data_IF_619551097066
#
_entry.id   IF_619551097066
#
_cell.length_a   1.000
_cell.length_b   1.000
_cell.length_c   1.000
_cell.angle_alpha   90.00
_cell.angle_beta   90.00
_cell.angle_gamma   90.00
#
_symmetry.space_group_name_H-M   'P 1'
#
loop_
_entity.id
_entity.type
_entity.pdbx_description
1 polymer ?
#
# COMPACT_ATOMS: atom_id res chain seq x y z
N UNK A 1 18.92 -5.80 -69.10
CA UNK A 1 19.89 -6.88 -69.79
C UNK A 1 20.88 -7.51 -68.31
N UNK A 2 21.02 -8.54 -68.75
CA UNK A 2 21.39 -9.91 -68.29
C UNK A 2 20.71 -10.32 -66.41
N UNK A 3 20.52 -11.62 -65.75
CA UNK A 3 20.82 -12.64 -65.83
C UNK A 3 22.04 -12.94 -65.13
N UNK A 4 22.68 -13.83 -64.10
CA UNK A 4 22.21 -14.83 -64.24
C UNK A 4 22.26 -15.12 -62.33
N UNK A 5 21.71 -16.01 -61.57
CA UNK A 5 21.51 -17.56 -61.69
C UNK A 5 22.27 -18.23 -61.04
N UNK A 6 21.04 -18.86 -60.06
CA UNK A 6 21.62 -20.75 -59.49
C UNK A 6 22.84 -20.75 -58.79
N UNK A 7 23.15 -21.83 -57.72
CA UNK A 7 22.19 -23.08 -57.75
C UNK A 7 22.72 -23.87 -56.06
N UNK A 8 21.67 -24.26 -55.98
CA UNK A 8 20.85 -25.37 -54.57
C UNK A 8 22.24 -26.62 -53.98
N UNK A 9 22.41 -27.02 -53.32
CA UNK A 9 22.72 -28.50 -52.71
C UNK A 9 22.60 -28.36 -51.71
N UNK A 10 21.18 -29.12 -51.11
CA UNK A 10 21.05 -30.47 -50.50
C UNK A 10 21.43 -31.07 -49.35
N UNK A 11 21.26 -31.74 -48.49
CA UNK A 11 21.60 -32.61 -47.28
C UNK A 11 21.05 -32.76 -46.35
N UNK A 12 20.04 -33.89 -46.63
CA UNK A 12 18.91 -34.29 -45.85
C UNK A 12 20.03 -36.01 -45.14
N UNK A 13 20.02 -36.25 -43.73
CA UNK A 13 20.18 -37.41 -43.27
C UNK A 13 19.50 -37.55 -41.80
N UNK A 14 18.88 -38.44 -41.56
CA UNK A 14 18.44 -38.65 -40.35
C UNK A 14 19.18 -40.33 -39.56
N UNK A 15 19.20 -40.14 -38.54
CA UNK A 15 19.07 -41.40 -37.63
C UNK A 15 18.76 -40.80 -36.06
N UNK A 16 17.74 -41.59 -34.90
CA UNK A 16 18.06 -42.41 -34.40
C UNK A 16 18.75 -42.67 -33.40
N UNK A 17 17.90 -43.02 -32.13
CA UNK A 17 18.22 -43.46 -30.73
C UNK A 17 18.07 -42.54 -29.90
N UNK A 18 16.85 -42.64 -28.36
CA UNK A 18 17.27 -44.11 -27.76
C UNK A 18 17.60 -43.53 -26.49
N UNK A 19 17.07 -43.53 -25.80
CA UNK A 19 17.52 -43.76 -24.07
C UNK A 19 18.79 -44.04 -23.71
N UNK A 20 19.12 -43.64 -22.66
CA UNK A 20 20.17 -44.44 -21.07
C UNK A 20 19.77 -43.23 -19.89
N UNK A 21 20.06 -43.70 -18.84
CA UNK A 21 19.79 -43.00 -17.26
C UNK A 21 20.52 -42.58 -16.80
N UNK A 22 21.02 -42.07 -16.02
CA UNK A 22 21.66 -42.07 -14.48
C UNK A 22 20.99 -41.12 -13.77
N UNK A 23 20.45 -41.84 -12.30
CA UNK A 23 20.92 -42.00 -11.39
C UNK A 23 21.71 -41.08 -10.66
N UNK A 24 21.39 -40.78 -9.63
CA UNK A 24 22.04 -39.80 -8.37
C UNK A 24 21.61 -38.47 -7.80
N UNK A 25 20.97 -38.71 -6.82
CA UNK A 25 21.06 -37.23 -6.15
C UNK A 25 20.31 -37.30 -4.72
N UNK A 26 20.34 -38.27 -3.81
CA UNK A 26 19.40 -37.67 -2.61
C UNK A 26 20.10 -36.72 -1.78
N UNK A 27 19.74 -35.43 -1.63
CA UNK A 27 20.24 -34.77 -0.77
C UNK A 27 19.10 -33.64 0.35
N UNK A 28 19.45 -34.24 1.46
CA UNK A 28 18.34 -33.68 2.19
C UNK A 28 17.77 -32.12 2.18
N UNK A 29 16.65 -31.19 2.15
CA UNK A 29 15.80 -30.67 1.69
C UNK A 29 15.93 -30.15 3.76
N UNK A 30 17.44 -29.95 4.64
CA UNK A 30 17.57 -29.18 5.40
C UNK A 30 16.67 -27.88 5.74
N UNK A 31 15.71 -28.61 6.49
CA UNK A 31 14.84 -27.54 7.42
C UNK A 31 15.32 -26.18 7.38
N UNK A 32 14.98 -25.54 7.00
CA UNK A 32 15.34 -23.42 7.00
C UNK A 32 14.86 -23.59 8.40
N UNK A 33 15.08 -23.20 9.03
CA UNK A 33 14.54 -22.48 10.23
C UNK A 33 13.11 -21.24 9.78
N UNK A 34 12.38 -21.54 9.95
CA UNK A 34 11.24 -20.51 9.60
C UNK A 34 11.91 -18.87 10.19
N UNK A 35 12.32 -18.17 9.26
CA UNK A 35 12.77 -16.73 10.05
C UNK A 35 11.19 -16.12 10.92
N UNK A 36 12.13 -15.67 11.94
CA UNK A 36 10.63 -14.91 12.73
C UNK A 36 9.89 -14.42 12.70
N UNK A 37 9.03 -13.63 12.21
CA UNK A 37 8.08 -13.22 11.68
C UNK A 37 8.79 -11.61 11.19
N UNK A 38 8.63 -11.49 9.06
CA UNK A 38 8.13 -10.03 8.55
C UNK A 38 6.58 -10.38 8.73
N UNK A 39 6.37 -9.54 9.99
CA UNK A 39 4.79 -9.28 9.93
C UNK A 39 4.11 -9.28 9.19
N UNK A 40 3.26 -9.94 8.62
CA UNK A 40 2.11 -9.57 7.54
C UNK A 40 1.15 -8.65 7.69
N UNK A 41 1.42 -7.60 7.52
CA UNK A 41 0.78 -6.24 7.98
C UNK A 41 -0.84 -7.07 7.30
N UNK A 42 -1.51 -7.00 8.54
CA UNK A 42 -3.08 -7.72 8.76
C UNK A 42 -3.97 -6.18 9.37
N UNK A 43 -5.19 -6.58 8.48
CA UNK A 43 -6.57 -5.26 9.43
C UNK A 43 -6.45 -5.34 10.52
N UNK A 44 -6.31 -5.99 11.30
CA UNK A 44 -6.30 -6.15 12.76
C UNK A 44 -5.50 -5.23 13.38
N UNK A 45 -3.96 -5.03 12.84
CA UNK A 45 -2.95 -4.29 13.10
C UNK A 45 -3.04 -2.95 12.75
N UNK A 46 -4.06 -2.31 12.31
CA UNK A 46 -3.88 -0.97 11.26
C UNK A 46 -4.35 -0.19 12.43
N UNK A 47 -5.16 -0.23 13.43
CA UNK A 47 -5.80 0.97 14.49
C UNK A 47 -4.38 0.79 15.57
N UNK A 48 -3.01 -0.15 15.54
CA UNK A 48 -1.93 -0.26 16.18
C UNK A 48 -1.10 0.71 15.77
N UNK A 49 -0.91 0.81 14.34
CA UNK A 49 -0.16 1.31 13.26
C UNK A 49 -0.21 3.29 13.37
N UNK A 50 -1.41 2.96 13.52
CA UNK A 50 -1.99 4.61 13.84
C UNK A 50 -1.61 5.10 14.98
N UNK A 51 -1.98 4.67 15.89
CA UNK A 51 -1.25 5.08 17.28
C UNK A 51 0.39 5.23 17.67
N UNK A 52 0.87 4.48 16.61
CA UNK A 52 2.13 4.61 16.67
C UNK A 52 2.82 5.63 15.75
N UNK A 53 2.02 6.33 14.75
CA UNK A 53 2.21 7.35 14.42
C UNK A 53 2.18 8.51 14.84
N UNK A 54 1.09 8.35 16.03
CA UNK A 54 0.93 9.64 16.91
C UNK A 54 1.39 9.88 17.86
N UNK A 55 2.46 9.20 18.39
CA UNK A 55 3.16 8.66 19.16
C UNK A 55 4.76 9.20 18.70
N UNK A 56 4.88 8.76 17.38
CA UNK A 56 6.05 9.31 16.84
C UNK A 56 6.45 10.47 16.74
N UNK A 57 5.09 11.42 15.84
CA UNK A 57 5.14 12.66 15.87
C UNK A 57 4.94 13.70 17.13
N UNK A 58 4.18 12.91 18.11
CA UNK A 58 4.06 13.77 19.06
C UNK A 58 5.60 13.78 19.81
N UNK A 59 6.29 12.82 20.25
CA UNK A 59 8.19 12.60 20.13
C UNK A 59 8.80 13.68 19.62
N UNK A 60 8.92 13.92 18.37
CA UNK A 60 9.19 14.93 17.06
C UNK A 60 8.90 16.13 17.30
N UNK A 61 7.66 16.04 17.68
CA UNK A 61 7.15 17.73 18.64
C UNK A 61 7.71 18.41 19.66
N UNK A 62 7.99 17.61 20.86
CA UNK A 62 8.49 17.70 21.60
C UNK A 62 9.76 18.22 21.54
N UNK A 63 10.54 17.37 20.72
CA UNK A 63 12.05 17.63 20.80
C UNK A 63 12.59 18.84 20.14
N UNK A 64 11.44 19.47 19.06
CA UNK A 64 11.59 20.40 18.19
C UNK A 64 11.13 21.93 18.96
N UNK A 65 10.24 21.68 20.28
CA UNK A 65 9.42 22.62 21.05
C UNK A 65 8.45 23.27 20.17
N UNK A 66 7.97 22.46 19.45
CA UNK A 66 6.70 22.76 18.90
C UNK A 66 5.48 22.27 19.47
N UNK A 67 4.24 22.81 19.83
CA UNK A 67 2.73 22.16 19.78
C UNK A 67 2.66 20.73 19.55
N UNK A 68 1.71 20.13 19.97
CA UNK A 68 1.13 19.14 19.66
C UNK A 68 0.37 19.15 18.39
N UNK A 69 0.21 17.95 17.79
CA UNK A 69 -0.88 18.21 16.13
C UNK A 69 -2.22 18.13 16.30
N UNK A 70 -3.10 18.39 16.13
CA UNK A 70 -4.56 18.13 15.96
C UNK A 70 -4.99 17.18 15.39
N UNK A 71 -4.66 15.98 15.72
CA UNK A 71 -4.83 14.74 14.82
C UNK A 71 -5.38 14.05 15.82
N UNK A 72 -6.96 13.97 16.01
CA UNK A 72 -8.01 13.68 16.84
C UNK A 72 -9.05 12.99 16.34
N UNK A 73 -8.47 12.12 15.12
CA UNK A 73 -9.36 11.66 14.59
C UNK A 73 -10.56 12.28 13.99
N UNK A 74 -10.82 13.09 14.54
CA UNK A 74 -11.79 14.43 13.35
C UNK A 74 -11.28 14.20 12.08
N UNK A 75 -12.95 14.62 11.33
CA UNK A 75 -12.68 14.50 9.87
C UNK A 75 -11.96 15.98 9.63
N UNK A 76 -11.96 17.25 10.27
CA UNK A 76 -11.40 18.60 10.40
C UNK A 76 -9.85 18.08 10.34
N UNK A 77 -9.54 16.96 11.59
CA UNK A 77 -7.76 16.63 11.13
C UNK A 77 -7.34 15.89 10.14
N UNK A 78 -8.09 15.45 9.04
CA UNK A 78 -7.69 15.06 7.77
C UNK A 78 -7.36 16.18 6.72
N UNK A 79 -7.29 18.27 7.11
CA UNK A 79 -6.56 18.66 6.74
C UNK A 79 -5.12 18.98 6.93
N UNK A 80 -5.04 18.54 8.62
CA UNK A 80 -3.66 18.32 8.70
C UNK A 80 -3.16 17.19 8.45
N UNK A 81 -3.15 16.28 8.15
CA UNK A 81 -2.55 15.24 7.50
C UNK A 81 -2.32 15.69 5.95
N UNK A 82 -3.50 16.53 4.95
CA UNK A 82 -2.74 17.51 3.91
C UNK A 82 -1.91 17.78 3.83
N UNK A 83 -1.85 19.05 5.00
CA UNK A 83 -0.68 19.80 5.02
C UNK A 83 0.70 19.20 5.58
N UNK A 84 0.46 17.98 6.47
CA UNK A 84 1.58 17.20 6.52
C UNK A 84 2.44 16.47 5.38
N UNK A 85 1.56 16.55 4.62
CA UNK A 85 2.09 15.45 3.35
C UNK A 85 2.96 16.68 2.53
N UNK A 86 2.11 18.25 2.30
CA UNK A 86 2.30 19.13 1.54
C UNK A 86 4.24 19.33 2.32
N UNK A 87 3.99 19.42 3.54
CA UNK A 87 5.54 19.34 3.95
C UNK A 87 6.33 18.37 3.56
N UNK A 88 6.15 17.34 3.37
CA UNK A 88 6.72 16.11 2.88
C UNK A 88 7.38 16.11 1.80
N UNK A 89 6.21 16.63 1.03
CA UNK A 89 6.64 17.01 -0.96
C UNK A 89 7.42 17.87 -1.00
N UNK A 90 7.99 19.46 -0.05
CA UNK A 90 8.28 20.44 0.11
C UNK A 90 9.34 19.99 0.36
N UNK A 91 9.55 19.14 1.28
CA UNK A 91 11.44 18.88 2.02
C UNK A 91 11.82 18.14 1.23
N UNK A 92 10.57 17.18 1.08
CA UNK A 92 11.53 15.99 -0.62
C UNK A 92 11.95 16.38 -1.32
N UNK A 93 13.52 16.74 -1.55
CA UNK A 93 14.43 16.69 -2.72
C UNK A 93 13.92 15.32 -4.00
N UNK A 94 13.21 15.40 -4.62
CA UNK A 94 12.64 14.87 -5.95
C UNK A 94 13.41 13.59 -6.07
N UNK A 95 14.14 12.66 -5.28
CA UNK A 95 15.31 11.32 -5.57
C UNK A 95 15.21 11.16 -4.52
N UNK A 96 15.08 11.70 -2.67
CA UNK A 96 14.81 10.70 -1.75
C UNK A 96 13.65 10.12 -1.53
N UNK A 97 13.83 8.96 -1.65
CA UNK A 97 12.89 7.93 -1.03
C UNK A 97 11.99 8.28 0.07
N UNK A 98 10.72 9.40 0.20
CA UNK A 98 9.68 9.35 1.16
C UNK A 98 9.81 8.11 1.54
N UNK A 99 10.26 8.56 3.08
CA UNK A 99 10.42 6.95 3.92
C UNK A 99 9.02 6.57 4.16
N UNK A 100 9.10 5.58 3.71
CA UNK A 100 7.40 4.67 2.89
C UNK A 100 6.85 4.34 4.59
N UNK A 101 7.35 4.05 6.16
CA UNK A 101 7.07 3.92 7.02
C UNK A 101 6.05 5.11 7.63
N UNK A 102 6.67 6.59 7.12
CA UNK A 102 5.61 7.74 7.17
C UNK A 102 4.34 7.59 6.80
N UNK A 103 4.18 7.84 5.47
CA UNK A 103 3.39 7.10 4.77
C UNK A 103 2.47 5.80 4.99
N UNK A 104 2.78 5.16 5.33
CA UNK A 104 2.16 3.70 5.66
C UNK A 104 1.46 4.30 7.09
N UNK A 105 1.76 4.96 8.12
CA UNK A 105 1.50 5.30 9.25
C UNK A 105 0.52 6.62 9.20
N UNK A 106 0.11 7.68 8.05
CA UNK A 106 -0.48 8.60 8.05
C UNK A 106 -1.86 7.70 7.13
N UNK A 107 -1.69 6.82 5.89
CA UNK A 107 -2.63 5.75 5.37
C UNK A 107 -3.14 5.00 6.14
N UNK A 108 -2.88 4.05 7.55
CA UNK A 108 -3.20 3.73 9.03
C UNK A 108 -4.51 4.78 9.60
N UNK A 109 -3.83 6.36 10.00
CA UNK A 109 -4.65 7.10 10.77
C UNK A 109 -5.78 7.13 9.91
N UNK A 110 -4.98 7.89 8.30
CA UNK A 110 -6.45 8.03 7.52
C UNK A 110 -7.73 7.06 7.70
N UNK A 111 -7.37 5.74 7.61
CA UNK A 111 -8.27 4.35 7.66
C UNK A 111 -8.74 4.79 9.21
N UNK A 112 -8.21 4.83 9.91
CA UNK A 112 -8.84 5.10 11.15
C UNK A 112 -9.97 6.21 11.29
N UNK A 113 -9.58 7.20 10.62
CA UNK A 113 -10.43 8.44 10.68
C UNK A 113 -12.02 8.12 9.43
N UNK A 114 -11.67 6.96 8.87
CA UNK A 114 -13.34 6.13 8.00
C UNK A 114 -13.55 5.09 9.30
N UNK A 115 -12.98 4.92 9.81
CA UNK A 115 -13.47 3.77 10.73
C UNK A 115 -14.29 4.47 11.75
N UNK A 116 -14.24 5.39 12.32
CA UNK A 116 -14.71 6.24 13.54
C UNK A 116 -15.73 7.11 12.85
N UNK A 117 -15.73 8.08 11.69
CA UNK A 117 -16.20 8.66 11.68
C UNK A 117 -17.34 8.63 10.41
N UNK A 118 -16.85 7.40 9.68
CA UNK A 118 -17.77 6.74 7.84
C UNK A 118 -18.24 5.48 8.65
N UNK A 119 -18.30 4.42 9.75
CA UNK A 119 -18.61 3.19 9.71
C UNK A 119 -17.91 2.51 9.11
N UNK A 120 -16.59 2.71 8.51
CA UNK A 120 -15.84 1.72 7.64
C UNK A 120 -15.65 0.49 8.62
N UNK A 121 -14.69 -0.72 8.05
CA UNK A 121 -13.91 -1.44 9.11
C UNK A 121 -13.16 -1.85 7.79
N UNK A 122 -11.73 -2.08 8.78
CA UNK A 122 -10.76 -2.64 8.39
C UNK A 122 -10.46 -4.28 7.40
N UNK A 123 -10.66 -4.32 6.65
CA UNK A 123 -10.36 -5.40 5.58
C UNK A 123 -8.97 -6.11 5.19
N UNK A 124 -8.59 -7.30 5.82
CA UNK A 124 -7.70 -7.87 4.59
C UNK A 124 -7.65 -8.35 3.20
N UNK A 125 -7.31 -7.55 2.13
CA UNK A 125 -7.42 -7.43 0.73
C UNK A 125 -7.25 -8.99 0.17
N UNK A 126 -7.83 -9.38 -0.93
CA UNK A 126 -7.98 -10.69 -2.27
C UNK A 126 -6.84 -10.39 -2.86
N UNK A 127 -6.77 -11.37 -3.26
CA UNK A 127 -5.54 -10.97 -4.06
C UNK A 127 -6.07 -10.20 -5.52
N UNK A 128 -6.94 -10.03 -6.17
CA UNK A 128 -7.33 -9.29 -6.93
C UNK A 128 -7.57 -8.02 -6.71
N UNK A 129 -7.96 -7.71 -5.30
CA UNK A 129 -7.81 -6.79 -4.61
C UNK A 129 -6.36 -6.04 -4.40
N UNK A 130 -5.69 -6.66 -3.98
CA UNK A 130 -4.10 -6.60 -3.34
C UNK A 130 -3.73 -5.66 -4.96
N UNK A 131 -3.84 -6.57 -6.20
CA UNK A 131 -3.43 -6.21 -7.33
C UNK A 131 -3.98 -4.93 -7.76
N UNK A 132 -5.10 -4.67 -7.84
CA UNK A 132 -5.52 -2.98 -7.91
C UNK A 132 -5.49 -2.15 -7.28
N UNK A 133 -5.35 -2.21 -5.58
CA UNK A 133 -4.95 -1.38 -4.71
C UNK A 133 -3.51 -1.33 -4.22
N UNK A 134 -2.33 -2.21 -4.77
CA UNK A 134 -1.36 -2.29 -4.38
C UNK A 134 -1.00 -2.33 -2.96
N UNK A 135 -1.80 -2.36 -1.69
CA UNK A 135 -1.79 -2.53 -1.00
C UNK A 135 -2.28 -4.08 -0.29
N UNK A 136 -1.98 -4.45 1.01
CA UNK A 136 -2.66 -5.86 1.37
C UNK A 136 -4.37 -5.32 2.34
N UNK A 137 -4.37 -4.38 2.60
CA UNK A 137 -5.18 -4.02 3.08
C UNK A 137 -5.88 -3.08 3.03
N UNK A 138 -7.32 -2.78 3.29
CA UNK A 138 -8.12 -1.38 3.09
C UNK A 138 -9.05 -1.16 3.84
N UNK A 139 -10.27 -0.37 3.84
CA UNK A 139 -11.71 -0.22 4.33
C UNK A 139 -12.47 -0.40 3.87
N UNK A 140 -13.32 -1.54 4.04
CA UNK A 140 -14.79 -1.85 3.77
C UNK A 140 -15.71 -1.09 4.15
N UNK A 141 -16.72 0.08 3.74
CA UNK A 141 -17.45 1.31 3.97
C UNK A 141 -18.78 0.37 3.99
N UNK A 142 -20.01 0.59 4.75
CA UNK A 142 -21.37 0.48 5.16
C UNK A 142 -22.07 0.36 3.61
N UNK A 143 -21.83 0.79 2.62
CA UNK A 143 -22.29 0.42 1.31
C UNK A 143 -21.61 -0.68 0.45
N UNK A 144 -20.68 -1.75 1.59
CA UNK A 144 -19.90 -2.52 1.09
C UNK A 144 -18.46 -2.16 -0.02
N UNK A 145 -18.43 -0.84 -0.81
CA UNK A 145 -17.17 -0.91 -1.31
C UNK A 145 -16.08 -0.80 -0.25
N UNK A 146 -15.39 -1.17 -1.47
CA UNK A 146 -13.55 -1.31 -0.39
C UNK A 146 -12.83 0.27 -0.94
N UNK A 147 -12.46 0.96 0.01
CA UNK A 147 -11.32 1.72 -0.19
C UNK A 147 -9.86 0.96 0.40
N UNK A 148 -8.87 2.23 -0.37
CA UNK A 148 -7.56 1.73 0.44
C UNK A 148 -7.09 2.92 0.76
N UNK A 149 -6.98 3.44 2.26
CA UNK A 149 -6.47 4.83 2.64
C UNK A 149 -4.88 5.07 2.26
N UNK A 150 -4.88 3.45 2.45
CA UNK A 150 -2.71 3.75 2.20
C UNK A 150 -2.11 3.92 0.56
N UNK A 151 -3.36 3.74 -0.56
CA UNK A 151 -3.00 4.19 -1.40
C UNK A 151 -3.53 5.53 -1.61
N UNK A 152 -4.64 5.69 -1.03
CA UNK A 152 -5.12 7.12 -0.92
C UNK A 152 -3.99 8.48 -0.80
N UNK A 153 -3.16 8.32 0.33
CA UNK A 153 -2.23 8.82 0.94
C UNK A 153 -0.84 8.90 -0.08
N UNK A 154 -0.88 7.88 -0.80
CA UNK A 154 0.28 7.26 -1.55
C UNK A 154 -0.11 8.39 -2.74
N UNK A 155 -1.27 8.33 -3.23
CA UNK A 155 -1.65 9.18 -4.40
C UNK A 155 -2.00 10.72 -3.93
N UNK A 156 -2.62 11.40 -2.90
CA UNK A 156 -2.05 12.72 -2.64
C UNK A 156 -0.79 13.26 -1.85
N UNK A 157 0.55 12.13 -1.93
CA UNK A 157 1.89 12.33 -1.90
C UNK A 157 2.26 12.49 -3.24
N UNK A 158 2.28 11.65 -4.02
CA UNK A 158 2.55 11.51 -5.37
C UNK A 158 1.84 12.84 -6.33
N UNK A 159 1.10 12.90 -6.17
CA UNK A 159 -0.21 13.77 -7.53
C UNK A 159 -0.08 15.26 -6.74
N UNK A 160 -0.38 15.84 -5.44
CA UNK A 160 -0.23 16.61 -4.93
C UNK A 160 -1.88 17.03 -4.48
N UNK A 161 -1.82 18.44 -4.53
CA UNK A 161 -3.21 18.88 -3.46
C UNK A 161 -4.23 18.52 -4.46
N UNK A 162 -4.87 17.70 -5.94
CA UNK A 162 -6.00 17.55 -5.73
C UNK A 162 -6.20 16.40 -5.58
N UNK A 163 -5.60 15.25 -4.67
CA UNK A 163 -6.07 14.69 -3.83
C UNK A 163 -6.31 14.57 -2.65
N UNK A 164 -6.52 15.69 -2.35
CA UNK A 164 -7.18 16.39 -0.81
C UNK A 164 -8.14 14.70 -0.05
N UNK A 165 -7.00 14.92 0.96
CA UNK A 165 -8.13 13.78 1.73
C UNK A 165 -9.44 14.17 2.41
N UNK A 166 -9.32 15.39 3.09
CA UNK A 166 -10.20 16.00 2.97
C UNK A 166 -11.34 15.90 2.23
N UNK A 167 -11.21 16.23 0.70
CA UNK A 167 -12.44 16.37 0.28
C UNK A 167 -12.64 14.72 -0.26
N UNK A 168 -11.74 13.74 -0.59
CA UNK A 168 -11.80 12.54 -0.48
C UNK A 168 -13.15 12.28 0.06
N UNK A 169 -12.85 12.41 1.33
CA UNK A 169 -13.95 11.89 2.79
C UNK A 169 -15.09 12.41 2.56
N UNK A 170 -14.89 14.27 1.87
CA UNK A 170 -16.30 14.75 1.94
C UNK A 170 -17.09 14.30 0.55
N UNK A 171 -16.42 13.54 -0.54
CA UNK A 171 -17.11 13.29 -1.52
C UNK A 171 -17.46 12.08 -1.46
N UNK A 172 -17.02 10.93 -0.49
CA UNK A 172 -16.83 9.61 -0.02
C UNK A 172 -18.26 9.15 0.37
N UNK A 173 -19.06 8.22 -1.15
CA UNK A 173 -20.16 7.60 -0.65
C UNK A 173 -20.36 6.82 0.35
N UNK A 174 -21.60 6.41 0.73
CA UNK A 174 -22.06 5.33 1.68
C UNK A 174 -21.41 5.36 2.90
N UNK A 175 -21.08 6.65 3.71
CA UNK A 175 -21.07 6.92 4.57
C UNK A 175 -22.28 6.82 5.52
N UNK A 176 -22.04 6.11 6.69
CA UNK A 176 -23.66 5.92 7.83
C UNK A 176 -23.12 7.45 8.53
N UNK A 177 -24.15 8.06 8.68
CA UNK A 177 -24.07 9.30 8.74
C UNK A 177 -23.97 9.27 10.85
N UNK A 178 -23.44 9.25 11.51
CA UNK A 178 -22.94 8.92 12.82
C UNK A 178 -24.24 9.56 13.44
N UNK A 179 -25.09 8.46 14.19
CA UNK A 179 -26.40 8.75 15.01
C UNK A 179 -26.03 10.15 16.03
N UNK A 180 -26.53 11.10 15.74
CA UNK A 180 -26.59 11.90 17.08
C UNK A 180 -27.05 11.65 18.33
N UNK A 181 -26.49 10.75 18.69
CA UNK A 181 -26.58 10.35 20.35
C UNK A 181 -27.27 11.87 20.76
N UNK A 182 -28.29 12.45 21.15
CA UNK A 182 -28.65 13.33 22.07
C UNK A 182 -28.91 12.89 23.38
N UNK A 183 -27.83 13.49 24.18
CA UNK A 183 -27.95 13.05 25.61
C UNK A 183 -29.31 14.43 26.28
#
# INVERSE_FOLDING_TARGET
MHRHGSTAAHGITAAHGGSTAARGGTAAISGRPAARGAGRVTAAEMPRHSAGLLRALAVRRSLTAHGPLPLDYSIASLRVVDFLIDGLRRDGDMRAETPPPLLFGLGSYVGEVLVRQAGAVWVDLDASQREYFGQRVGVRMPDGRIRSPLSTVENRYRLGPSESLYDFYMTLPGRSRARRTRV
#
